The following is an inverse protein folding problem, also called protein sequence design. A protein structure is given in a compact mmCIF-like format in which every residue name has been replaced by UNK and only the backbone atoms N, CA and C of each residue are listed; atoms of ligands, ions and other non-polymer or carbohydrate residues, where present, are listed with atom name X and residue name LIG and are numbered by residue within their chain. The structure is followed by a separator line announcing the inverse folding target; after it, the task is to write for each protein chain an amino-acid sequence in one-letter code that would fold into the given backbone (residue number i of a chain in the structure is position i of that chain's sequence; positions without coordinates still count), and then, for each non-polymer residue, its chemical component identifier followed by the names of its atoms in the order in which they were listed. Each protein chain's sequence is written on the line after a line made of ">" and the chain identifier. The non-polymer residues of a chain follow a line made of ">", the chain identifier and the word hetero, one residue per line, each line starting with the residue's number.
data_IF_458601056266
#
_entry.id   IF_458601056266
#
_cell.length_a   1.000
_cell.length_b   1.000
_cell.length_c   1.000
_cell.angle_alpha   90.00
_cell.angle_beta   90.00
_cell.angle_gamma   90.00
#
_symmetry.space_group_name_H-M   'P 1'
#
loop_
_entity.id
_entity.type
_entity.pdbx_description
1 polymer ?
#
# COMPACT_ATOMS: atom_id res chain seq x y z
N UNK A 1 37.76 -8.19 -1.07
CA UNK A 1 36.12 -7.48 -1.80
C UNK A 1 35.19 -8.44 -0.91
N UNK A 2 34.24 -7.36 0.17
CA UNK A 2 33.19 -8.46 0.84
C UNK A 2 32.41 -8.29 -0.43
N UNK A 3 31.22 -9.43 -0.44
CA UNK A 3 30.24 -9.94 -1.27
C UNK A 3 29.24 -8.35 -0.82
N UNK A 4 29.21 -7.72 -1.58
CA UNK A 4 27.86 -6.51 -1.82
C UNK A 4 26.52 -7.68 -1.89
N UNK A 5 26.51 -7.16 -0.02
CA UNK A 5 24.93 -7.70 0.28
C UNK A 5 23.90 -7.29 -0.33
N UNK A 6 23.65 -8.00 -1.39
CA UNK A 6 22.32 -7.36 -2.58
C UNK A 6 21.18 -7.30 -1.50
N UNK A 7 20.44 -6.05 -1.46
CA UNK A 7 19.41 -6.01 -0.50
C UNK A 7 17.89 -7.17 -1.14
N UNK A 8 17.00 -7.86 -0.30
CA UNK A 8 16.42 -8.40 -0.81
C UNK A 8 15.46 -8.03 -1.16
N UNK A 9 14.76 -8.47 -2.44
CA UNK A 9 13.72 -7.73 -3.50
C UNK A 9 12.61 -7.02 -1.94
N UNK A 10 12.00 -6.34 -2.01
CA UNK A 10 10.84 -5.87 -1.55
C UNK A 10 9.58 -7.02 -1.39
N UNK A 11 9.59 -7.51 -2.48
CA UNK A 11 8.26 -8.34 -3.00
C UNK A 11 8.85 -9.11 -4.03
N UNK A 12 8.19 -10.33 -3.28
CA UNK A 12 8.05 -11.42 -5.11
C UNK A 12 7.05 -12.51 -4.86
N UNK A 13 6.20 -12.58 -5.86
CA UNK A 13 5.34 -13.10 -5.83
C UNK A 13 5.47 -14.25 -7.32
N UNK A 14 5.75 -15.62 -6.71
CA UNK A 14 5.70 -16.45 -8.13
C UNK A 14 4.60 -17.31 -8.06
N UNK A 15 4.29 -17.49 -9.22
CA UNK A 15 2.94 -18.47 -9.57
C UNK A 15 1.52 -18.53 -8.86
N UNK A 16 1.33 -17.42 -7.60
CA UNK A 16 0.04 -16.79 -7.12
C UNK A 16 -0.90 -17.46 -7.52
N UNK A 17 -1.59 -17.89 -6.96
CA UNK A 17 -3.30 -18.07 -7.20
C UNK A 17 -4.53 -18.48 -6.17
N UNK A 18 -5.94 -17.51 -5.92
CA UNK A 18 -6.64 -17.41 -5.56
C UNK A 18 -7.57 -18.06 -6.05
N UNK A 19 -8.87 -18.69 -5.24
CA UNK A 19 -9.91 -19.24 -5.82
C UNK A 19 -10.49 -18.64 -4.65
N UNK A 20 -12.18 -18.74 -5.00
CA UNK A 20 -13.49 -18.53 -4.18
C UNK A 20 -14.57 -19.93 -4.30
N UNK A 21 -14.54 -20.49 -3.80
CA UNK A 21 -15.18 -21.75 -4.59
C UNK A 21 -14.81 -22.46 -5.71
N UNK A 22 -15.50 -22.36 -6.41
CA UNK A 22 -15.27 -22.98 -7.85
C UNK A 22 -14.41 -21.53 -8.88
N UNK A 23 -14.53 -20.41 -8.09
CA UNK A 23 -14.21 -19.16 -8.63
C UNK A 23 -13.03 -18.60 -8.90
N UNK A 24 -11.97 -18.88 -9.22
CA UNK A 24 -10.61 -18.41 -9.47
C UNK A 24 -11.07 -16.91 -10.06
N UNK A 25 -10.00 -16.29 -9.01
CA UNK A 25 -9.80 -14.64 -8.71
C UNK A 25 -8.40 -14.09 -8.85
N UNK A 26 -7.33 -15.07 -8.40
CA UNK A 26 -5.97 -15.08 -9.20
C UNK A 26 -5.40 -16.18 -9.62
N UNK A 27 -4.92 -16.30 -10.82
CA UNK A 27 -4.26 -17.58 -11.85
C UNK A 27 -3.09 -16.96 -11.94
N UNK A 28 -1.80 -17.67 -11.42
CA UNK A 28 -0.29 -17.52 -11.97
C UNK A 28 0.40 -16.16 -11.99
N UNK A 29 -0.20 -15.63 -10.66
CA UNK A 29 0.16 -14.03 -10.55
C UNK A 29 1.75 -13.98 -10.33
N UNK A 30 2.55 -13.33 -11.06
CA UNK A 30 3.90 -13.30 -11.15
C UNK A 30 4.32 -11.78 -11.03
N UNK A 31 4.73 -11.17 -10.11
CA UNK A 31 5.53 -10.03 -9.56
C UNK A 31 6.34 -9.77 -8.69
N UNK A 32 7.63 -9.15 -9.30
CA UNK A 32 8.79 -8.93 -8.68
C UNK A 32 8.62 -7.16 -8.48
N UNK A 33 9.08 -6.89 -6.98
CA UNK A 33 9.26 -5.47 -6.48
C UNK A 33 10.04 -5.02 -6.29
N UNK A 34 11.54 -4.33 -6.78
CA UNK A 34 12.92 -3.94 -6.07
C UNK A 34 12.69 -3.38 -5.03
N UNK A 35 13.66 -2.85 -3.89
CA UNK A 35 13.38 -1.93 -3.14
C UNK A 35 13.57 -0.55 -3.94
N UNK A 36 12.54 0.61 -2.93
CA UNK A 36 12.23 1.84 -3.54
C UNK A 36 11.62 1.80 -4.51
N UNK A 37 10.76 0.58 -5.47
CA UNK A 37 10.41 0.69 -6.42
C UNK A 37 9.16 1.05 -6.08
N UNK A 38 7.92 1.84 -7.03
CA UNK A 38 6.61 2.31 -6.79
C UNK A 38 5.99 1.76 -8.08
N UNK A 39 4.83 1.05 -7.91
CA UNK A 39 4.35 -0.25 -8.83
C UNK A 39 2.61 0.41 -9.01
N UNK A 40 2.44 0.61 -10.07
CA UNK A 40 0.54 0.61 -10.24
C UNK A 40 -0.03 -0.25 -10.91
N UNK A 41 -1.27 -1.26 -10.02
CA UNK A 41 -1.70 -1.83 -11.18
C UNK A 41 -3.18 -2.02 -11.29
N UNK A 42 -3.47 -1.45 -12.37
CA UNK A 42 -4.44 -1.44 -13.21
C UNK A 42 -5.45 -2.63 -13.70
N UNK A 43 -6.68 -2.41 -13.61
CA UNK A 43 -7.72 -3.46 -14.32
C UNK A 43 -8.99 -2.99 -13.88
N UNK A 44 -9.80 -4.38 -14.32
CA UNK A 44 -11.53 -3.85 -14.24
C UNK A 44 -11.80 -4.00 -12.96
N UNK A 45 -12.89 -3.76 -12.57
CA UNK A 45 -13.63 -4.09 -11.56
C UNK A 45 -14.26 -5.25 -11.20
N UNK A 46 -13.37 -5.58 -9.59
CA UNK A 46 -13.62 -7.30 -9.53
C UNK A 46 -12.91 -8.47 -10.54
N UNK A 47 -12.11 -7.67 -10.84
CA UNK A 47 -10.91 -8.33 -11.58
C UNK A 47 -10.04 -9.77 -10.38
N UNK A 48 -10.09 -8.83 -9.36
CA UNK A 48 -9.41 -9.72 -8.06
C UNK A 48 -8.29 -8.72 -7.34
N UNK A 49 -8.02 -6.97 -7.94
CA UNK A 49 -7.05 -6.22 -7.09
C UNK A 49 -6.67 -6.24 -5.77
N UNK A 50 -7.94 -5.58 -5.11
CA UNK A 50 -8.24 -5.50 -3.40
C UNK A 50 -7.43 -7.12 -2.75
N UNK A 51 -7.94 -8.27 -3.95
CA UNK A 51 -7.58 -9.33 -3.15
C UNK A 51 -6.32 -9.68 -3.08
N UNK A 52 -5.83 -9.45 -4.45
CA UNK A 52 -4.31 -9.44 -4.22
C UNK A 52 -3.47 -8.47 -3.18
N UNK A 53 -4.06 -7.48 -3.23
CA UNK A 53 -3.26 -6.92 -2.03
C UNK A 53 -3.67 -7.46 -0.31
N UNK A 54 -4.72 -7.88 -0.63
CA UNK A 54 -4.99 -8.49 0.69
C UNK A 54 -4.09 -9.80 1.18
N UNK A 55 -4.29 -10.45 -0.44
CA UNK A 55 -3.12 -11.73 0.00
C UNK A 55 -1.43 -11.42 0.01
N UNK A 56 -0.88 -10.11 -0.62
CA UNK A 56 0.01 -9.76 -0.28
C UNK A 56 0.60 -9.26 1.22
N UNK A 57 -0.85 -8.59 1.57
CA UNK A 57 -0.61 -7.94 3.39
C UNK A 57 -0.81 -9.61 4.03
N UNK A 58 -1.02 -10.57 3.56
CA UNK A 58 -1.67 -11.80 4.47
C UNK A 58 -2.38 -11.36 5.39
N UNK A 59 -3.44 -10.97 4.82
CA UNK A 59 -4.85 -10.52 5.15
C UNK A 59 -6.47 -11.57 4.77
N UNK A 60 -5.06 -12.52 3.48
CA UNK A 60 -6.23 -13.74 3.12
C UNK A 60 -5.31 -14.71 2.39
N UNK A 61 -5.39 -16.14 2.67
CA UNK A 61 -4.40 -17.12 1.93
C UNK A 61 -4.84 -17.09 1.06
N UNK A 62 -3.48 -17.72 0.19
CA UNK A 62 -3.64 -18.12 -1.63
C UNK A 62 -3.49 -19.82 -1.37
N UNK A 63 -3.85 -20.16 -2.54
CA UNK A 63 -3.72 -21.91 -2.53
C UNK A 63 -2.74 -22.07 -3.18
N UNK A 64 -1.85 -21.87 -4.34
CA UNK A 64 -0.80 -21.79 -4.92
C UNK A 64 0.59 -21.03 -5.09
N UNK A 65 1.14 -21.40 -5.12
CA UNK A 65 2.64 -20.79 -5.26
C UNK A 65 3.42 -20.25 -4.19
N UNK A 66 3.99 -18.73 -4.28
CA UNK A 66 5.45 -18.85 -3.14
C UNK A 66 4.71 -16.97 -3.26
N UNK A 67 5.04 -16.77 -2.01
CA UNK A 67 5.10 -14.94 -1.59
C UNK A 67 6.12 -14.48 -0.44
N UNK A 68 6.98 -13.73 -0.83
CA UNK A 68 7.68 -13.31 -0.36
C UNK A 68 7.69 -11.44 0.60
N UNK A 69 7.81 -11.22 1.66
CA UNK A 69 8.08 -9.87 1.55
C UNK A 69 9.57 -9.38 2.38
N UNK A 70 10.03 -8.98 1.87
CA UNK A 70 11.24 -8.53 2.29
C UNK A 70 12.69 -9.87 2.70
N UNK A 71 12.34 -10.41 1.78
CA UNK A 71 13.12 -12.11 1.80
C UNK A 71 12.39 -13.43 2.78
N UNK A 72 11.00 -12.57 3.17
CA UNK A 72 10.44 -13.89 4.46
C UNK A 72 9.72 -14.35 3.64
N UNK A 73 8.97 -15.39 3.27
CA UNK A 73 8.34 -16.69 2.88
C UNK A 73 7.02 -16.75 3.66
N UNK A 74 6.16 -15.83 3.17
CA UNK A 74 4.57 -15.73 4.29
C UNK A 74 3.97 -16.88 4.70
N UNK A 75 4.13 -18.36 3.70
CA UNK A 75 3.65 -19.76 4.17
C UNK A 75 4.17 -20.35 5.03
N UNK A 76 6.07 -19.83 5.62
CA UNK A 76 6.22 -20.42 6.83
C UNK A 76 5.98 -19.56 7.77
N UNK A 77 5.05 -18.54 7.67
CA UNK A 77 4.70 -18.00 8.84
C UNK A 77 3.84 -18.36 9.95
N UNK A 78 3.76 -18.48 11.31
CA UNK A 78 2.34 -18.34 11.94
C UNK A 78 1.84 -17.49 12.54
N UNK A 79 0.48 -17.22 12.94
CA UNK A 79 0.13 -15.99 12.93
C UNK A 79 0.63 -14.90 13.34
N UNK A 80 1.55 -15.47 14.85
CA UNK A 80 2.21 -14.56 15.45
C UNK A 80 2.95 -13.82 14.60
N UNK A 81 3.89 -14.38 13.93
CA UNK A 81 4.81 -14.04 12.85
C UNK A 81 4.03 -13.35 11.53
N UNK A 82 3.11 -13.30 11.45
CA UNK A 82 2.41 -12.51 10.56
C UNK A 82 2.05 -11.82 10.51
N UNK A 83 1.61 -11.57 12.15
CA UNK A 83 1.53 -10.19 12.58
C UNK A 83 2.33 -9.34 13.09
N UNK A 84 3.29 -9.71 13.45
CA UNK A 84 4.81 -8.87 14.01
C UNK A 84 5.41 -8.51 12.23
N UNK A 85 4.96 -9.10 10.81
CA UNK A 85 5.37 -9.09 9.84
C UNK A 85 4.90 -7.79 9.35
N UNK A 86 2.92 -7.86 9.31
CA UNK A 86 2.30 -6.90 8.95
C UNK A 86 2.48 -5.69 9.90
N UNK A 87 2.91 -5.58 11.07
CA UNK A 87 2.99 -4.36 12.06
C UNK A 87 3.98 -3.49 11.74
N UNK A 88 5.30 -4.74 11.30
CA UNK A 88 7.06 -3.79 11.33
C UNK A 88 6.96 -3.67 9.92
N UNK A 89 6.34 -4.50 8.58
CA UNK A 89 7.48 -4.09 7.22
C UNK A 89 5.75 -3.78 6.64
N UNK A 90 4.82 -3.90 6.83
CA UNK A 90 3.53 -2.74 5.68
C UNK A 90 2.98 -1.80 6.32
N UNK A 91 2.93 -0.76 5.33
CA UNK A 91 1.84 0.43 5.46
C UNK A 91 0.32 0.08 4.92
N UNK A 92 -0.48 0.10 5.12
CA UNK A 92 -1.96 0.06 4.40
C UNK A 92 -2.71 1.15 4.23
N UNK A 93 -3.20 1.47 2.76
CA UNK A 93 -4.18 2.52 2.91
C UNK A 93 -4.99 2.17 2.14
N UNK A 94 -6.31 1.80 2.68
CA UNK A 94 -7.76 1.39 2.37
C UNK A 94 -8.22 2.34 1.71
N UNK A 95 -9.31 1.77 1.06
CA UNK A 95 -9.67 2.71 0.08
C UNK A 95 -11.61 2.99 0.81
N UNK A 96 -11.58 2.85 2.06
CA UNK A 96 -12.36 3.37 3.46
C UNK A 96 -11.76 3.82 4.14
N UNK A 97 -10.58 4.32 4.28
CA UNK A 97 -9.65 5.02 5.44
C UNK A 97 -9.62 4.40 6.64
N UNK A 98 -10.78 3.61 7.33
CA UNK A 98 -10.55 2.82 8.44
C UNK A 98 -10.14 3.62 9.45
N UNK A 99 -9.96 4.82 9.42
CA UNK A 99 -9.59 5.33 10.66
C UNK A 99 -10.46 5.37 12.46
N UNK A 100 -10.24 4.43 13.43
CA UNK A 100 -10.73 4.87 14.43
C UNK A 100 -11.18 6.49 15.07
N UNK A 101 -12.54 5.91 14.99
CA UNK A 101 -13.09 6.84 15.22
C UNK A 101 -13.78 7.57 16.94
N UNK A 102 -13.02 6.44 17.81
CA UNK A 102 -12.89 7.33 19.44
C UNK A 102 -11.52 7.34 19.53
N UNK A 103 -10.32 7.56 18.48
CA UNK A 103 -8.85 8.16 18.97
C UNK A 103 -8.90 9.55 18.06
N UNK A 104 -8.24 10.76 18.23
CA UNK A 104 -8.11 11.68 17.81
C UNK A 104 -7.40 11.39 16.43
N UNK A 105 -7.02 12.35 15.77
CA UNK A 105 -5.88 12.20 14.67
C UNK A 105 -4.43 11.65 14.86
N UNK A 106 -3.51 12.50 16.26
CA UNK A 106 -2.50 12.27 16.46
C UNK A 106 -2.22 10.91 16.88
N UNK A 107 -3.65 10.13 17.95
CA UNK A 107 -3.72 8.75 18.30
C UNK A 107 -3.77 7.59 16.95
N UNK A 108 -4.59 8.31 15.58
CA UNK A 108 -4.82 7.54 14.99
C UNK A 108 -3.18 7.42 13.93
N UNK A 109 -2.93 8.25 13.92
CA UNK A 109 -1.20 8.51 13.01
C UNK A 109 -0.45 7.51 13.99
N UNK A 110 -0.29 7.54 15.61
CA UNK A 110 0.86 6.99 16.43
C UNK A 110 0.30 5.58 16.32
N UNK A 111 -0.41 5.05 16.34
CA UNK A 111 -1.15 4.00 16.54
C UNK A 111 -0.17 2.58 15.74
N UNK A 112 0.35 2.77 15.17
CA UNK A 112 1.64 1.97 14.35
C UNK A 112 3.04 1.97 15.31
N UNK A 113 3.30 3.18 15.52
CA UNK A 113 4.28 3.42 16.54
C UNK A 113 4.10 2.82 18.26
N UNK A 114 3.14 3.10 18.47
CA UNK A 114 2.71 2.14 19.80
C UNK A 114 2.91 0.84 19.99
N UNK A 115 2.18 -0.10 18.89
CA UNK A 115 2.25 -1.27 18.51
C UNK A 115 3.65 -1.98 18.79
N UNK A 116 4.45 -1.12 17.75
CA UNK A 116 6.15 -1.75 17.51
C UNK A 116 6.70 -1.09 19.21
N UNK A 117 6.42 -0.41 19.97
CA UNK A 117 7.33 -0.23 20.32
C UNK A 117 7.92 1.37 20.53
N UNK A 118 7.84 2.58 19.73
CA UNK A 118 8.98 3.23 18.55
C UNK A 118 7.95 4.90 19.15
N UNK A 119 9.17 5.65 19.14
CA UNK A 119 8.84 6.90 19.49
C UNK A 119 8.00 7.43 18.61
N UNK A 120 7.02 8.55 19.69
CA UNK A 120 5.80 9.17 18.94
C UNK A 120 6.21 10.49 18.06
N UNK A 121 7.16 10.95 18.13
CA UNK A 121 8.20 12.49 17.72
C UNK A 121 7.25 12.38 16.05
N UNK A 122 7.64 11.04 15.66
CA UNK A 122 7.35 11.08 14.07
C UNK A 122 5.65 11.04 13.53
N UNK A 123 4.74 10.89 14.75
CA UNK A 123 3.25 11.50 14.36
C UNK A 123 3.14 12.35 14.35
N UNK A 124 3.99 13.62 14.93
CA UNK A 124 2.93 14.25 15.09
C UNK A 124 4.20 15.70 13.42
N UNK A 125 5.19 15.30 12.99
CA UNK A 125 5.88 14.67 11.50
C UNK A 125 5.20 14.61 11.20
N UNK A 126 4.31 13.69 11.02
CA UNK A 126 3.64 13.26 9.47
C UNK A 126 2.37 13.74 9.49
N UNK A 127 1.58 14.12 10.43
CA UNK A 127 0.29 15.05 10.38
C UNK A 127 0.93 16.54 10.24
N UNK A 128 1.83 17.32 10.30
CA UNK A 128 2.66 18.40 9.54
C UNK A 128 2.73 17.92 7.65
N UNK A 129 3.29 16.99 7.38
CA UNK A 129 3.34 16.35 6.12
C UNK A 129 2.33 16.45 4.87
N UNK A 130 1.27 16.36 6.02
CA UNK A 130 -0.09 15.55 5.73
C UNK A 130 -1.21 17.01 5.23
N UNK A 131 -0.79 18.20 6.19
CA UNK A 131 -1.17 19.89 6.39
C UNK A 131 -2.39 19.56 7.17
N UNK A 132 -1.83 19.03 8.40
CA UNK A 132 -2.98 18.75 9.51
C UNK A 132 -2.32 18.90 11.02
N UNK A 133 -1.16 19.99 11.09
CA UNK A 133 -0.35 19.62 12.40
C UNK A 133 -0.85 20.75 13.19
N UNK A 134 -2.24 21.41 12.91
CA UNK A 134 -2.69 22.47 13.72
C UNK A 134 -4.47 21.74 14.17
N UNK A 135 -4.65 20.05 13.74
CA UNK A 135 -5.32 19.23 14.14
C UNK A 135 -5.49 18.06 14.71
N UNK A 136 -4.15 17.59 15.26
CA UNK A 136 -4.00 16.88 15.89
C UNK A 136 -4.66 16.30 16.90
N UNK A 137 -5.79 16.99 18.00
CA UNK A 137 -6.96 16.98 18.67
C UNK A 137 -8.06 16.25 17.83
N UNK A 138 -8.28 16.66 16.47
CA UNK A 138 -9.49 16.64 16.22
C UNK A 138 -9.66 14.94 15.82
N UNK A 139 -11.11 14.72 15.67
CA UNK A 139 -11.26 13.28 15.54
C UNK A 139 -11.64 13.32 14.43
N UNK A 140 -12.03 11.92 13.58
CA UNK A 140 -12.56 11.76 12.16
C UNK A 140 -13.74 12.03 11.81
N UNK A 141 -15.01 11.98 12.81
CA UNK A 141 -15.92 12.86 12.26
C UNK A 141 -15.81 14.13 12.34
N UNK A 142 -14.97 14.65 12.34
CA UNK A 142 -14.70 16.45 12.12
C UNK A 142 -14.11 16.70 10.97
N UNK A 143 -13.55 15.41 10.02
CA UNK A 143 -12.97 15.72 8.95
C UNK A 143 -13.57 15.39 7.62
N UNK A 144 -13.17 15.78 6.43
CA UNK A 144 -13.98 15.82 5.00
C UNK A 144 -13.03 14.45 4.65
N UNK A 145 -13.45 14.13 3.53
CA UNK A 145 -13.38 12.59 3.00
C UNK A 145 -11.63 12.58 2.71
N UNK A 146 -10.90 14.12 1.94
CA UNK A 146 -9.79 13.86 1.58
C UNK A 146 -9.05 14.28 3.08
N UNK A 147 -9.36 15.10 3.92
CA UNK A 147 -8.24 15.11 5.32
C UNK A 147 -8.55 13.79 5.78
N UNK A 148 -9.56 12.63 5.60
CA UNK A 148 -9.58 11.46 6.27
C UNK A 148 -8.83 10.79 5.74
N UNK A 149 -8.57 10.99 3.97
CA UNK A 149 -7.38 10.44 3.00
C UNK A 149 -6.10 10.61 4.15
N UNK A 150 -5.92 11.63 4.29
CA UNK A 150 -4.79 12.18 4.53
C UNK A 150 -4.19 11.61 5.40
N UNK A 151 -4.98 11.86 6.81
CA UNK A 151 -4.51 11.09 8.04
C UNK A 151 -4.78 9.45 7.77
N UNK A 152 -5.48 8.44 6.95
CA UNK A 152 -4.57 7.35 6.77
C UNK A 152 -3.45 6.96 5.91
N UNK A 153 -3.22 7.91 5.18
CA UNK A 153 -1.62 7.40 4.54
C UNK A 153 -0.79 8.13 5.58
N UNK A 154 -0.85 9.29 6.21
CA UNK A 154 0.07 9.61 7.39
C UNK A 154 0.50 8.17 8.45
N UNK A 155 -0.99 7.76 8.85
CA UNK A 155 -0.97 6.42 9.59
C UNK A 155 0.01 5.37 8.68
N UNK A 156 -0.48 5.45 7.55
CA UNK A 156 0.57 4.07 6.97
C UNK A 156 1.86 4.05 6.83
N UNK A 157 2.51 5.46 6.50
CA UNK A 157 3.55 5.29 6.37
C UNK A 157 4.94 6.06 8.16
N UNK A 158 3.73 5.82 9.04
CA UNK A 158 4.11 6.63 9.97
C UNK A 158 6.05 5.54 10.59
N UNK A 159 5.48 4.35 10.53
CA UNK A 159 6.17 3.43 11.50
C UNK A 159 7.54 3.30 10.51
N UNK A 160 7.72 4.18 8.91
CA UNK A 160 8.59 3.31 7.75
C UNK A 160 8.49 2.01 7.28
N UNK A 161 7.23 1.89 6.74
CA UNK A 161 7.11 0.35 6.41
C UNK A 161 8.14 -0.21 5.14
N UNK A 162 8.55 -1.11 4.99
CA UNK A 162 9.09 -1.51 4.06
C UNK A 162 8.21 -1.74 2.28
N UNK A 163 6.90 -1.82 2.39
CA UNK A 163 6.20 -1.84 1.53
C UNK A 163 4.93 -1.30 2.07
N UNK A 164 4.61 -0.76 0.90
CA UNK A 164 3.18 -0.29 1.32
C UNK A 164 2.15 -0.52 -0.02
N UNK A 165 1.14 -0.66 0.47
CA UNK A 165 0.04 -1.23 0.23
C UNK A 165 -1.59 -0.41 -0.13
N UNK A 166 -1.26 0.18 -1.48
CA UNK A 166 -2.59 1.17 -1.09
C UNK A 166 -3.91 0.61 -2.34
N UNK A 167 -5.10 0.58 -1.38
CA UNK A 167 -6.22 0.65 -2.78
C UNK A 167 -7.20 1.83 -2.75
N UNK A 168 -7.16 1.96 -3.80
CA UNK A 168 -7.34 2.97 -4.46
C UNK A 168 -7.34 4.54 -3.50
N UNK A 169 -6.02 5.04 -3.17
CA UNK A 169 -5.74 5.79 -2.50
C UNK A 169 -6.33 7.28 -2.94
N UNK A 170 -7.08 7.35 -4.37
CA UNK A 170 -7.26 8.64 -4.29
C UNK A 170 -8.69 8.68 -5.35
N UNK A 171 -9.41 7.53 -5.00
CA UNK A 171 -10.45 7.23 -5.72
C UNK A 171 -11.85 8.25 -5.33
N UNK A 172 -11.83 8.96 -3.97
CA UNK A 172 -13.13 8.98 -3.75
C UNK A 172 -12.79 10.91 -3.18
N UNK A 173 -11.52 11.32 -3.80
CA UNK A 173 -11.29 12.70 -3.97
C UNK A 173 -11.25 13.44 -5.41
N UNK A 174 -11.55 14.51 -5.35
CA UNK A 174 -11.06 15.76 -6.65
C UNK A 174 -10.02 15.78 -6.73
N UNK A 175 -9.90 16.00 -8.18
CA UNK A 175 -8.64 15.95 -8.86
C UNK A 175 -7.60 16.69 -8.18
N UNK A 176 -8.30 17.83 -8.10
CA UNK A 176 -6.19 18.40 -7.24
C UNK A 176 -5.99 18.18 -5.91
N UNK A 177 -6.58 17.59 -5.11
CA UNK A 177 -6.50 16.91 -3.96
C UNK A 177 -5.88 15.81 -4.40
N UNK A 178 -6.42 14.77 -4.96
CA UNK A 178 -5.73 13.57 -5.68
C UNK A 178 -4.80 13.47 -6.28
N UNK A 179 -4.15 14.72 -6.95
CA UNK A 179 -2.33 15.22 -7.22
C UNK A 179 -1.92 15.38 -5.87
N UNK A 180 -2.05 16.47 -5.16
CA UNK A 180 -1.62 16.30 -3.78
C UNK A 180 -0.96 15.51 -3.05
N UNK A 181 -2.18 14.26 -2.76
CA UNK A 181 -1.80 12.88 -2.45
C UNK A 181 -1.02 12.25 -3.34
N UNK A 182 -0.88 12.10 -4.40
CA UNK A 182 -0.19 11.56 -5.07
C UNK A 182 1.40 11.76 -5.30
N UNK A 183 1.81 13.35 -4.88
CA UNK A 183 2.60 14.04 -4.76
C UNK A 183 3.42 13.39 -3.34
N UNK A 184 2.10 13.70 -2.52
CA UNK A 184 2.93 13.40 -0.96
C UNK A 184 3.28 11.89 -0.96
N UNK A 185 2.63 10.43 -1.58
CA UNK A 185 2.54 9.31 -1.41
C UNK A 185 4.07 9.18 -2.41
N UNK A 186 4.53 9.88 -3.63
CA UNK A 186 6.06 9.72 -4.30
C UNK A 186 6.77 10.44 -3.56
N UNK A 187 6.59 11.00 -2.54
CA UNK A 187 8.06 12.16 -1.67
C UNK A 187 8.08 11.15 -0.45
N UNK A 188 7.09 10.36 0.00
CA UNK A 188 7.56 9.78 1.21
C UNK A 188 8.12 8.05 1.23
N UNK A 189 7.58 7.62 0.10
CA UNK A 189 8.03 6.52 -0.41
C UNK A 189 9.58 6.60 -0.94
N UNK A 190 9.99 7.78 -1.79
CA UNK A 190 11.21 7.76 -2.09
C UNK A 190 12.02 8.22 -1.12
N UNK A 191 11.73 9.45 -0.05
CA UNK A 191 12.27 9.80 1.26
C UNK A 191 12.84 8.66 2.16
N UNK A 192 11.60 7.43 2.19
CA UNK A 192 11.94 6.84 3.25
C UNK A 192 12.72 5.38 2.08
N UNK A 193 12.79 5.12 1.35
CA UNK A 193 13.33 4.38 0.51
C UNK A 193 12.55 2.66 0.84
N UNK A 194 11.32 3.22 0.84
CA UNK A 194 10.10 2.36 0.91
C UNK A 194 9.56 2.05 -0.80
N UNK A 195 9.61 0.75 -1.23
CA UNK A 195 8.66 0.00 -2.00
C UNK A 195 6.78 0.32 -1.98
N UNK A 196 6.24 0.31 -3.12
CA UNK A 196 5.12 0.45 -2.64
C UNK A 196 3.90 -0.16 -3.84
N UNK A 197 2.97 -0.72 -3.73
CA UNK A 197 1.55 -1.05 -4.81
C UNK A 197 0.75 -0.01 -4.46
N UNK A 198 0.45 0.52 -5.39
CA UNK A 198 -1.11 1.19 -5.44
C UNK A 198 -2.07 0.34 -7.03
N UNK A 199 -2.92 0.06 -5.72
CA UNK A 199 -4.23 -0.74 -7.18
C UNK A 199 -5.21 0.45 -7.45
N UNK A 200 -5.29 0.98 -8.93
CA UNK A 200 -6.06 2.11 -8.81
C UNK A 200 -7.15 2.17 -10.36
N UNK A 201 -8.12 2.39 -10.58
CA UNK A 201 -8.79 2.98 -12.03
C UNK A 201 -8.04 4.18 -12.28
N UNK A 202 -7.62 5.11 -11.43
CA UNK A 202 -7.46 6.53 -12.32
C UNK A 202 -5.93 6.63 -12.99
N UNK A 203 -5.77 6.91 -14.19
CA UNK A 203 -4.72 6.73 -15.15
C UNK A 203 -3.83 7.91 -14.52
N UNK A 204 -4.10 8.92 -13.91
CA UNK A 204 -3.20 9.54 -13.24
C UNK A 204 -2.47 9.18 -12.18
N UNK A 205 -3.15 8.37 -11.49
CA UNK A 205 -2.83 7.62 -10.35
C UNK A 205 -1.37 6.83 -10.81
N UNK A 206 -1.86 6.14 -11.97
CA UNK A 206 -1.29 5.04 -12.19
C UNK A 206 -0.30 5.78 -13.45
N UNK A 207 0.25 6.90 -13.76
CA UNK A 207 0.92 7.55 -14.30
C UNK A 207 2.43 8.29 -13.35
N UNK A 208 1.87 7.97 -11.90
CA UNK A 208 2.51 8.41 -11.37
C UNK A 208 3.70 7.60 -10.25
N UNK A 209 3.44 6.08 -10.45
CA UNK A 209 4.26 5.05 -10.47
C UNK A 209 5.56 5.00 -11.83
N UNK A 210 6.96 4.28 -11.00
CA UNK A 210 7.28 3.98 -12.13
C UNK A 210 7.53 2.80 -13.14
N UNK A 211 6.70 2.24 -12.92
CA UNK A 211 5.93 0.58 -13.47
C UNK A 211 4.50 0.60 -13.51
N UNK A 212 3.77 0.32 -14.70
CA UNK A 212 2.51 -0.15 -14.56
C UNK A 212 2.00 -0.79 -14.86
N UNK A 213 1.07 -2.07 -14.69
CA UNK A 213 0.91 -2.99 -14.53
C UNK A 213 -0.56 -3.62 -14.84
N UNK A 214 -1.18 -4.36 -15.67
CA UNK A 214 -2.52 -4.58 -15.71
C UNK A 214 -2.88 -6.23 -14.96
N UNK A 215 -3.98 -6.13 -14.33
CA UNK A 215 -4.55 -7.43 -14.13
C UNK A 215 -5.73 -7.61 -14.44
N UNK A 216 -5.17 -8.77 -14.91
CA UNK A 216 -6.54 -10.00 -15.52
C UNK A 216 -6.90 -10.80 -15.59
N UNK A 217 -7.70 -11.73 -15.85
CA UNK A 217 -8.37 -13.12 -15.37
C UNK A 217 -6.82 -13.55 -15.69
N UNK A 218 -5.68 -13.73 -16.64
CA UNK A 218 -4.55 -14.76 -17.11
C UNK A 218 -3.16 -14.18 -16.34
N UNK A 219 -3.46 -13.25 -15.53
CA UNK A 219 -2.19 -12.92 -14.73
C UNK A 219 -2.26 -11.36 -15.11
N UNK A 220 -0.77 -11.28 -14.20
CA UNK A 220 -0.37 -9.58 -14.32
C UNK A 220 0.36 -9.29 -15.95
N UNK A 221 0.41 -8.18 -16.52
CA UNK A 221 1.10 -7.94 -17.69
C UNK A 221 1.83 -6.36 -17.25
N UNK A 222 2.26 -6.22 -17.73
CA UNK A 222 3.10 -4.64 -17.83
C UNK A 222 2.83 -3.89 -19.26
N UNK A 223 2.02 -2.86 -18.78
CA UNK A 223 1.54 -2.22 -20.04
C UNK A 223 2.23 -0.35 -19.60
N UNK A 224 2.13 -0.10 -20.63
CA UNK A 224 2.29 1.50 -21.27
C UNK A 224 1.34 2.40 -21.05
N UNK A 225 0.74 3.39 -20.53
CA UNK A 225 -0.30 4.48 -20.93
C UNK A 225 0.37 5.21 -22.35
N UNK A 226 -0.92 4.85 -23.05
CA UNK A 226 -0.63 5.56 -24.30
C UNK A 226 -1.01 6.87 -24.04
N UNK A 227 -0.47 8.20 -24.06
CA UNK A 227 -0.90 9.52 -24.07
C UNK A 227 -1.96 10.31 -24.80
N UNK A 228 -2.30 9.15 -25.98
CA UNK A 228 -3.56 9.82 -27.04
C UNK A 228 -4.87 9.14 -26.92
N UNK A 229 -5.40 8.72 -25.72
CA UNK A 229 -6.55 8.41 -25.58
C UNK A 229 -7.80 9.40 -25.01
N UNK A 230 -7.71 10.48 -24.91
CA UNK A 230 -8.32 11.59 -24.29
C UNK A 230 -8.85 12.46 -25.53
N UNK A 231 -9.61 11.90 -26.31
CA UNK A 231 -10.61 12.75 -27.40
C UNK A 231 -12.00 12.56 -26.66
#
# INVERSE_FOLDING_TARGET
>A
MLPTSVSPLALACHQLTKSYGERAVLSNVELILQPGEYVAIMGDSGVGKSTLLNVIAGLDNFDSGSLLIDGIELNTLDDEQSTLLRRQKLGFIFQAFHLLPHLNLLQNVALPLVLNGLPLDRAHYMLDCVGLATRTHDFPRQLSGGEMQRVAIARALVHQPRLLLADEPTGNLDPDTAADILNLLKNEIRSSGASAIIVTHSPAAAASADRILQLTRSGLNEIRLNPASHT
#
